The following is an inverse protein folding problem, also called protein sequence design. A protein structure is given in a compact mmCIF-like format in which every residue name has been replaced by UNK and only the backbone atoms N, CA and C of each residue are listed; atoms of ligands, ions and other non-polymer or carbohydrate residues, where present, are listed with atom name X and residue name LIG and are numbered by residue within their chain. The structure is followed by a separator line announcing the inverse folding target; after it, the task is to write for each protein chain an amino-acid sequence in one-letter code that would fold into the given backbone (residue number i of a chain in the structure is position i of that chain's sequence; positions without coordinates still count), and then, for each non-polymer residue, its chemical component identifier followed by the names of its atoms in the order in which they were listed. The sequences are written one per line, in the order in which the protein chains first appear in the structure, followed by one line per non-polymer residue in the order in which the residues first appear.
data_IF_564624158882
#
_entry.id   IF_564624158882
#
_cell.length_a   1.000
_cell.length_b   1.000
_cell.length_c   1.000
_cell.angle_alpha   90.00
_cell.angle_beta   90.00
_cell.angle_gamma   90.00
#
_symmetry.space_group_name_H-M   'P 1'
#
loop_
_entity.id
_entity.type
_entity.pdbx_description
1 polymer ?
#
# COMPACT_ATOMS: atom_id res chain seq x y z
N UNK A 1 -0.28 16.31 7.56
CA UNK A 1 -0.92 15.46 6.66
C UNK A 1 0.30 14.66 6.00
N UNK A 2 0.03 13.28 6.02
CA UNK A 2 1.12 12.05 5.95
C UNK A 2 0.66 12.04 4.21
N UNK A 3 1.80 11.53 3.55
CA UNK A 3 1.56 11.20 2.12
C UNK A 3 0.99 10.06 2.07
N UNK A 4 1.46 9.19 3.16
CA UNK A 4 0.62 7.96 3.68
C UNK A 4 -0.35 7.42 4.49
N UNK A 5 -1.30 7.49 4.76
CA UNK A 5 -2.04 6.80 5.41
C UNK A 5 -1.78 5.75 6.25
N UNK A 6 -0.76 4.86 5.94
CA UNK A 6 -0.15 3.87 6.46
C UNK A 6 1.63 3.91 7.14
N UNK A 7 1.84 4.27 8.03
CA UNK A 7 3.24 4.47 8.28
C UNK A 7 3.85 3.32 7.86
N UNK A 8 3.99 2.10 7.98
CA UNK A 8 4.47 0.95 7.13
C UNK A 8 4.58 0.46 6.02
N UNK A 9 3.26 1.00 5.19
CA UNK A 9 3.62 0.74 3.51
C UNK A 9 4.72 2.02 2.86
N UNK A 10 5.64 1.52 1.96
CA UNK A 10 6.66 1.99 1.37
C UNK A 10 6.15 2.40 -0.54
N UNK A 11 5.89 3.85 -0.56
CA UNK A 11 5.55 3.90 -2.17
C UNK A 11 6.22 4.39 -2.77
N UNK A 12 6.89 3.64 -3.88
CA UNK A 12 7.85 4.18 -4.87
C UNK A 12 7.43 4.41 -6.48
N UNK A 13 7.06 5.64 -6.50
CA UNK A 13 6.72 6.01 -7.90
C UNK A 13 7.67 6.27 -8.89
N UNK A 14 7.83 5.65 -10.31
CA UNK A 14 8.91 5.88 -11.05
C UNK A 14 7.91 6.10 -12.54
N UNK A 15 8.05 7.03 -13.64
CA UNK A 15 8.12 7.00 -14.89
C UNK A 15 8.38 5.73 -16.08
N UNK A 16 7.36 5.04 -16.28
CA UNK A 16 8.10 4.63 -17.43
C UNK A 16 7.18 4.87 -18.73
N UNK A 17 8.45 4.78 -19.62
CA UNK A 17 8.70 5.55 -21.08
C UNK A 17 8.10 4.45 -22.06
N UNK A 18 7.39 4.20 -22.73
CA UNK A 18 7.43 3.33 -23.79
C UNK A 18 8.63 3.31 -25.25
N UNK A 19 7.91 2.88 -26.37
CA UNK A 19 9.07 2.77 -27.19
C UNK A 19 8.87 4.19 -28.14
N UNK A 20 10.62 4.63 -28.35
CA UNK A 20 10.73 6.04 -28.65
C UNK A 20 10.03 7.15 -27.46
N UNK A 21 9.82 7.28 -26.67
CA UNK A 21 9.13 8.05 -25.56
C UNK A 21 8.10 8.76 -25.63
N UNK A 22 7.16 7.57 -26.16
CA UNK A 22 5.31 7.82 -26.15
C UNK A 22 5.02 6.85 -25.08
N UNK A 23 4.18 7.32 -24.83
CA UNK A 23 3.02 6.65 -23.54
C UNK A 23 3.79 6.56 -22.25
N UNK A 24 4.05 7.68 -21.91
CA UNK A 24 4.60 7.76 -20.36
C UNK A 24 3.78 7.30 -19.47
N UNK A 25 3.62 6.49 -18.39
CA UNK A 25 2.88 6.17 -17.54
C UNK A 25 3.63 6.47 -16.27
N UNK A 26 3.15 6.39 -14.62
CA UNK A 26 3.45 6.37 -13.55
C UNK A 26 3.52 5.08 -13.13
N UNK A 27 4.21 4.07 -12.99
CA UNK A 27 4.00 3.28 -12.15
C UNK A 27 4.32 3.30 -10.51
N UNK A 28 3.16 2.78 -9.48
CA UNK A 28 3.83 2.81 -8.50
C UNK A 28 3.61 1.44 -8.08
N UNK A 29 5.00 1.04 -7.28
CA UNK A 29 5.01 0.03 -6.64
C UNK A 29 4.78 -0.24 -5.10
N UNK A 30 4.40 -0.66 -4.13
CA UNK A 30 4.23 -0.75 -2.70
C UNK A 30 5.21 -1.52 -1.96
N UNK A 31 5.55 -1.62 -1.11
CA UNK A 31 6.14 -2.97 0.11
C UNK A 31 5.71 -2.50 1.50
N UNK A 32 5.44 -3.55 1.94
CA UNK A 32 5.32 -3.33 3.54
C UNK A 32 6.40 -3.83 4.63
N UNK A 33 7.13 -2.51 5.12
CA UNK A 33 8.61 -2.43 5.80
C UNK A 33 8.41 -3.25 7.50
N UNK A 34 6.98 -3.22 7.51
CA UNK A 34 6.33 -4.49 8.54
C UNK A 34 7.36 -5.32 8.99
N UNK A 35 6.28 -6.15 7.71
CA UNK A 35 5.89 -7.55 7.34
C UNK A 35 6.87 -8.23 5.97
N UNK A 36 7.79 -7.08 5.61
CA UNK A 36 9.05 -7.72 4.89
C UNK A 36 8.06 -8.32 3.16
N UNK A 37 7.07 -7.64 2.94
CA UNK A 37 6.37 -8.26 1.91
C UNK A 37 5.78 -6.85 1.14
N UNK A 38 6.03 -7.60 -0.08
CA UNK A 38 5.48 -6.90 -1.70
C UNK A 38 3.66 -6.30 -1.58
N UNK A 39 3.28 -4.97 -1.80
CA UNK A 39 1.57 -4.98 -2.04
C UNK A 39 1.66 -4.84 -3.30
N UNK A 40 0.63 -6.01 -3.94
CA UNK A 40 0.19 -5.76 -5.00
C UNK A 40 -0.96 -5.08 -5.53
N UNK A 41 -1.52 -4.90 -4.63
CA UNK A 41 -2.44 -3.56 -4.91
C UNK A 41 -2.02 -2.27 -3.81
N UNK A 42 -1.52 -1.63 -4.10
CA UNK A 42 -0.85 -0.28 -3.43
C UNK A 42 -2.09 0.45 -2.21
N UNK A 43 -3.21 0.59 -3.40
CA UNK A 43 -4.49 1.43 -2.48
C UNK A 43 -4.89 0.45 -1.47
N UNK A 44 -5.15 -0.69 -1.30
CA UNK A 44 -5.44 -1.57 -0.53
C UNK A 44 -4.40 -1.36 0.88
N UNK A 45 -3.73 -1.67 0.22
CA UNK A 45 -2.69 -1.77 1.60
C UNK A 45 -2.57 -3.31 2.27
N UNK A 46 -1.29 -3.43 3.04
CA UNK A 46 -0.96 -4.80 3.30
C UNK A 46 -2.05 -5.72 3.99
N UNK A 47 -2.09 -6.99 3.62
CA UNK A 47 -3.42 -7.96 4.11
C UNK A 47 -3.05 -8.01 5.81
N UNK A 48 -1.82 -8.13 5.95
CA UNK A 48 -0.85 -8.94 7.65
C UNK A 48 -1.33 -7.63 8.28
N UNK A 49 -1.23 -6.21 8.03
CA UNK A 49 -1.18 -5.11 8.72
C UNK A 49 -2.68 -5.14 9.32
N UNK A 50 -3.83 -5.43 8.36
CA UNK A 50 -5.13 -5.18 8.14
C UNK A 50 -5.81 -6.40 9.51
N UNK A 51 -4.97 -7.54 9.27
CA UNK A 51 -5.43 -8.73 10.65
C UNK A 51 -5.19 -8.38 11.57
N UNK A 52 -4.14 -7.59 12.40
CA UNK A 52 -3.37 -7.33 13.40
C UNK A 52 -4.57 -6.13 14.12
N UNK A 53 -5.45 -5.37 13.20
CA UNK A 53 -6.13 -4.47 13.47
C UNK A 53 -7.26 -4.62 13.85
N UNK A 54 -7.95 -4.71 15.39
CA UNK A 54 -8.96 -5.43 15.83
C UNK A 54 -10.15 -4.67 14.80
N UNK A 55 -11.06 -5.38 14.80
CA UNK A 55 -12.47 -6.01 13.60
C UNK A 55 -13.66 -5.07 14.88
N UNK A 56 -14.85 -5.07 13.60
CA UNK A 56 -15.60 -3.98 13.82
C UNK A 56 -16.43 -4.25 14.98
N UNK A 57 -16.49 -5.42 15.47
CA UNK A 57 -16.79 -6.08 16.53
C UNK A 57 -16.45 -5.82 17.45
N UNK A 58 -14.82 -6.19 17.57
CA UNK A 58 -14.16 -6.09 19.16
C UNK A 58 -13.91 -4.57 19.12
N UNK A 59 -14.20 -3.52 18.35
CA UNK A 59 -13.97 -2.28 18.86
C UNK A 59 -15.24 -1.52 19.73
N UNK A 60 -16.42 -2.77 19.12
CA UNK A 60 -17.75 -1.79 20.37
C UNK A 60 -18.16 -2.72 21.27
N UNK A 61 -17.41 -3.99 21.32
CA UNK A 61 -17.55 -4.93 22.46
C UNK A 61 -18.69 -5.54 22.47
N UNK A 62 -19.43 -5.93 20.89
CA UNK A 62 -19.85 -7.35 21.00
C UNK A 62 -19.71 -8.67 20.64
N UNK A 63 -19.27 -8.69 21.69
CA UNK A 63 -18.09 -10.15 21.80
C UNK A 63 -18.49 -11.22 22.83
#
# INVERSE_FOLDING_TARGET
MLANSSPNLVLEGGIKVGIMGMNRRMEVNAFCSKHLVDVPEPQVGCKQCALEKPGLRELFGEG
#
